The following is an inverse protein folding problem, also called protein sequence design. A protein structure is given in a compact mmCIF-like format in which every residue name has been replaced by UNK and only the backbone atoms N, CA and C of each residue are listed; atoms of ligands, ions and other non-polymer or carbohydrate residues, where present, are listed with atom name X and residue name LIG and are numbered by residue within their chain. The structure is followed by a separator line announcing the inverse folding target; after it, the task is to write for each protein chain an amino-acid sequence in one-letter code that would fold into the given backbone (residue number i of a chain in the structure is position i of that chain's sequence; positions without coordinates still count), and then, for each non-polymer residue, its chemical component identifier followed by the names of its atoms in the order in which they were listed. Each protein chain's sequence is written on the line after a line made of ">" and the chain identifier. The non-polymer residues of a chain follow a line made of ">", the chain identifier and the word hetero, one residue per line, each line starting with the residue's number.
data_IF_467306163885
#
_entry.id   IF_467306163885
#
_cell.length_a   1.000
_cell.length_b   1.000
_cell.length_c   1.000
_cell.angle_alpha   90.00
_cell.angle_beta   90.00
_cell.angle_gamma   90.00
#
_symmetry.space_group_name_H-M   'P 1'
#
loop_
_entity.id
_entity.type
_entity.pdbx_description
1 polymer ?
#
# COMPACT_ATOMS: atom_id res chain seq x y z
N UNK A 1 17.69 -12.56 -37.86
CA UNK A 1 18.40 -11.27 -36.90
C UNK A 1 17.66 -11.36 -35.65
N UNK A 2 19.10 -11.60 -34.95
CA UNK A 2 18.31 -11.78 -33.69
C UNK A 2 17.60 -10.96 -32.61
N UNK A 3 17.75 -9.23 -32.89
CA UNK A 3 17.41 -8.41 -32.60
C UNK A 3 15.72 -8.21 -32.62
N UNK A 4 15.05 -8.92 -33.68
CA UNK A 4 13.75 -9.00 -33.77
C UNK A 4 13.08 -9.94 -32.94
N UNK A 5 13.40 -10.98 -32.93
CA UNK A 5 12.58 -12.28 -31.19
C UNK A 5 12.80 -10.94 -30.31
N UNK A 6 14.10 -10.39 -29.58
CA UNK A 6 13.94 -9.60 -28.76
C UNK A 6 12.72 -8.60 -28.58
N UNK A 7 12.37 -7.78 -29.59
CA UNK A 7 11.52 -7.39 -29.74
C UNK A 7 10.14 -7.84 -29.72
N UNK A 8 10.08 -8.81 -30.18
CA UNK A 8 8.36 -9.37 -30.27
C UNK A 8 8.81 -9.80 -28.87
N UNK A 9 9.79 -10.50 -27.84
CA UNK A 9 9.82 -10.40 -26.75
C UNK A 9 9.16 -9.79 -25.90
N UNK A 10 9.83 -8.96 -25.87
CA UNK A 10 9.90 -7.51 -25.03
C UNK A 10 8.29 -6.79 -25.41
N UNK A 11 7.82 -6.92 -26.46
CA UNK A 11 6.51 -6.41 -26.76
C UNK A 11 5.21 -7.44 -26.30
N UNK A 12 5.73 -9.13 -26.27
CA UNK A 12 4.71 -9.52 -25.34
C UNK A 12 4.76 -9.74 -24.13
N UNK A 13 5.94 -9.32 -23.28
CA UNK A 13 6.26 -9.41 -21.97
C UNK A 13 5.31 -7.94 -21.63
N UNK A 14 5.62 -6.54 -22.29
CA UNK A 14 4.98 -5.42 -21.86
C UNK A 14 3.62 -5.92 -21.89
N UNK A 15 3.15 -6.41 -23.06
CA UNK A 15 1.50 -6.50 -23.26
C UNK A 15 1.07 -7.64 -22.11
N UNK A 16 1.34 -8.40 -21.64
CA UNK A 16 1.44 -9.76 -20.53
C UNK A 16 1.56 -9.02 -18.89
N UNK A 17 3.17 -8.11 -19.15
CA UNK A 17 2.75 -7.18 -17.71
C UNK A 17 1.97 -6.34 -17.49
N UNK A 18 0.97 -5.71 -18.67
CA UNK A 18 0.08 -4.41 -17.92
C UNK A 18 -0.54 -4.34 -17.27
N UNK A 19 -1.36 -5.33 -16.70
CA UNK A 19 -2.16 -5.78 -15.61
C UNK A 19 -1.41 -5.64 -14.00
N UNK A 20 -0.02 -5.78 -14.17
CA UNK A 20 0.41 -5.95 -13.27
C UNK A 20 1.73 -4.32 -13.20
N UNK A 21 1.41 -3.34 -13.67
CA UNK A 21 1.60 -2.25 -13.87
C UNK A 21 1.35 -1.49 -12.26
N UNK A 22 2.47 -0.36 -11.73
CA UNK A 22 1.49 0.26 -10.80
C UNK A 22 0.89 0.66 -11.35
N UNK A 23 -0.52 0.74 -10.51
CA UNK A 23 -1.75 1.39 -11.06
C UNK A 23 -1.84 2.53 -9.61
N UNK A 24 -2.50 4.10 -10.51
CA UNK A 24 -2.77 5.22 -9.30
C UNK A 24 -3.97 4.99 -8.40
N UNK A 25 -4.67 4.11 -8.82
CA UNK A 25 -5.82 3.44 -7.84
C UNK A 25 -5.02 3.23 -7.00
N UNK A 26 -4.09 1.53 -6.63
CA UNK A 26 -3.52 1.36 -5.72
C UNK A 26 -3.11 2.41 -4.45
N UNK A 27 -2.68 3.42 -5.00
CA UNK A 27 -2.69 4.37 -4.08
C UNK A 27 -2.88 4.98 -3.60
N UNK A 28 -4.41 5.01 -3.60
CA UNK A 28 -5.92 5.60 -2.88
C UNK A 28 -6.45 6.73 -3.52
N UNK A 29 -6.05 7.13 -4.80
CA UNK A 29 -6.30 8.44 -5.70
C UNK A 29 -6.63 9.15 -4.30
N UNK A 30 -5.71 9.91 -3.50
CA UNK A 30 -6.20 11.39 -2.40
C UNK A 30 -6.26 12.67 -3.01
N UNK A 31 -5.61 12.60 -4.23
CA UNK A 31 -5.66 13.44 -5.12
C UNK A 31 -7.43 14.19 -5.76
N UNK A 32 -8.28 13.09 -6.01
CA UNK A 32 -9.31 13.05 -6.05
C UNK A 32 -10.51 13.61 -4.92
N UNK A 33 -9.68 13.23 -3.11
CA UNK A 33 -10.64 13.39 -2.08
C UNK A 33 -11.54 15.07 -2.20
N UNK A 34 -10.94 15.60 -2.33
CA UNK A 34 -10.34 17.38 -1.96
C UNK A 34 -12.09 17.66 -3.13
N UNK A 35 -11.68 17.78 -4.70
CA UNK A 35 -12.70 17.68 -5.69
C UNK A 35 -14.08 16.92 -5.41
N UNK A 36 -14.14 15.70 -4.67
CA UNK A 36 -15.02 15.07 -4.64
C UNK A 36 -15.98 15.15 -3.52
N UNK A 37 -15.11 16.04 -2.47
CA UNK A 37 -15.73 16.45 -1.46
C UNK A 37 -16.90 17.83 -1.80
N UNK A 38 -16.20 18.63 -3.05
CA UNK A 38 -16.65 19.70 -3.28
C UNK A 38 -18.61 19.24 -3.88
N UNK A 39 -18.04 18.55 -4.89
CA UNK A 39 -18.98 17.85 -5.88
C UNK A 39 -20.10 17.52 -4.87
N UNK A 40 -19.90 16.28 -4.04
CA UNK A 40 -20.83 16.08 -3.11
C UNK A 40 -21.64 16.88 -1.99
N UNK A 41 -21.14 18.04 -2.00
CA UNK A 41 -21.29 18.74 -0.84
C UNK A 41 -21.17 18.34 1.03
N UNK A 42 -20.17 17.53 0.79
CA UNK A 42 -19.60 16.73 1.56
C UNK A 42 -18.66 17.79 2.83
N UNK A 43 -18.43 18.92 2.40
CA UNK A 43 -16.61 19.96 3.06
C UNK A 43 -17.21 20.07 4.68
N UNK A 44 -18.72 19.94 4.77
CA UNK A 44 -19.38 20.40 6.54
C UNK A 44 -19.90 18.84 6.97
N UNK A 45 -19.40 17.56 6.36
CA UNK A 45 -20.03 16.46 7.08
C UNK A 45 -19.01 16.13 7.99
N UNK A 46 -18.97 16.15 9.24
CA UNK A 46 -17.97 15.88 10.12
C UNK A 46 -17.61 14.84 10.20
N UNK A 47 -18.33 13.67 9.85
CA UNK A 47 -17.54 12.34 10.01
C UNK A 47 -16.76 12.41 8.72
N UNK A 48 -16.51 12.89 7.22
CA UNK A 48 -15.73 12.88 6.57
C UNK A 48 -14.70 14.08 6.73
N UNK A 49 -14.92 15.25 7.13
CA UNK A 49 -14.07 16.01 7.87
C UNK A 49 -12.84 14.78 8.64
N UNK A 50 -13.93 14.33 9.40
CA UNK A 50 -12.89 13.73 10.91
C UNK A 50 -11.46 13.18 9.85
N UNK A 51 -12.18 11.82 9.20
CA UNK A 51 -11.92 10.91 8.63
C UNK A 51 -10.44 11.58 7.20
N UNK A 52 -10.86 13.14 6.93
CA UNK A 52 -9.68 13.67 6.14
C UNK A 52 -8.62 14.16 6.97
N UNK A 53 -8.72 14.57 8.19
CA UNK A 53 -8.19 14.66 9.16
C UNK A 53 -6.68 13.87 9.51
N UNK A 54 -7.49 12.52 9.59
CA UNK A 54 -6.55 11.74 10.11
C UNK A 54 -5.52 11.14 8.59
N UNK A 55 -6.69 11.24 7.83
CA UNK A 55 -5.79 11.31 6.35
C UNK A 55 -4.15 12.00 5.96
N UNK A 56 -4.66 13.27 6.41
CA UNK A 56 -3.57 14.24 6.27
C UNK A 56 -2.15 14.28 7.24
N UNK A 57 -3.06 13.93 8.37
CA UNK A 57 -1.96 13.39 9.69
C UNK A 57 -0.93 12.64 9.16
N UNK A 58 -1.16 11.29 8.58
CA UNK A 58 -0.71 10.08 8.32
C UNK A 58 0.13 10.56 6.90
N UNK A 59 -0.95 11.20 5.82
CA UNK A 59 0.29 12.06 5.01
C UNK A 59 1.60 12.87 5.41
N UNK A 60 1.48 13.54 6.13
CA UNK A 60 2.06 14.55 6.49
C UNK A 60 3.81 13.68 7.44
N UNK A 61 2.72 12.61 8.49
CA UNK A 61 3.78 11.90 8.81
C UNK A 61 4.77 11.47 8.02
N UNK A 62 3.98 10.35 7.01
CA UNK A 62 4.74 9.75 5.75
C UNK A 62 5.84 10.39 5.09
N UNK A 63 5.21 12.21 4.79
CA UNK A 63 6.33 12.80 4.45
C UNK A 63 7.67 13.16 4.74
N UNK A 64 7.37 13.60 6.16
CA UNK A 64 8.54 13.50 6.80
C UNK A 64 9.64 12.93 7.39
N UNK A 65 8.59 11.52 7.31
CA UNK A 65 9.61 10.07 7.87
C UNK A 65 10.58 10.20 6.19
N UNK A 66 9.83 10.36 5.53
CA UNK A 66 10.67 9.90 4.00
C UNK A 66 11.71 11.01 3.73
N UNK A 67 11.17 12.21 4.63
CA UNK A 67 11.90 13.79 4.22
C UNK A 67 13.43 13.52 5.29
N UNK A 68 13.23 12.82 6.39
CA UNK A 68 14.27 12.39 7.41
C UNK A 68 15.20 11.53 6.72
N UNK A 69 14.88 10.35 6.37
CA UNK A 69 15.09 9.22 5.27
C UNK A 69 16.37 9.78 4.34
N UNK A 70 15.52 10.46 3.49
CA UNK A 70 16.85 11.35 2.41
C UNK A 70 17.64 12.54 2.83
N UNK A 71 17.29 12.64 3.85
CA UNK A 71 18.64 13.79 4.50
C UNK A 71 19.77 12.61 5.63
N UNK A 72 18.94 11.63 5.32
CA UNK A 72 20.29 10.79 6.49
C UNK A 72 21.12 10.27 5.16
N UNK A 73 20.78 9.91 4.43
CA UNK A 73 21.32 9.83 3.05
C UNK A 73 22.31 10.52 2.48
N UNK A 74 21.53 11.85 2.31
CA UNK A 74 22.93 13.16 2.12
C UNK A 74 23.95 13.28 2.99
N UNK A 75 23.91 12.66 3.89
CA UNK A 75 24.80 12.80 4.96
C UNK A 75 25.35 11.80 5.44
N UNK A 76 25.57 10.85 4.16
CA UNK A 76 26.33 9.74 3.90
C UNK A 76 26.22 8.65 4.86
N UNK A 77 24.85 8.14 5.40
CA UNK A 77 24.55 7.08 6.28
C UNK A 77 23.95 6.32 5.38
N UNK A 78 24.26 4.95 5.55
CA UNK A 78 23.49 3.74 4.44
C UNK A 78 21.78 3.70 4.87
N UNK A 79 21.45 3.27 3.39
CA UNK A 79 20.25 3.39 3.72
C UNK A 79 19.75 1.62 4.76
N UNK A 80 18.72 1.67 5.61
CA UNK A 80 18.54 1.51 6.64
C UNK A 80 17.03 0.50 6.15
N UNK A 81 16.96 -0.37 7.52
CA UNK A 81 15.47 -0.44 7.36
C UNK A 81 14.29 0.40 7.36
N UNK A 82 14.91 1.63 7.21
CA UNK A 82 13.41 2.78 7.00
C UNK A 82 12.94 2.62 5.80
N UNK A 83 12.83 1.57 4.82
CA UNK A 83 11.79 1.34 3.40
C UNK A 83 10.42 0.97 4.06
N UNK A 84 10.92 -0.17 5.11
CA UNK A 84 9.61 -0.52 5.81
C UNK A 84 8.27 0.20 6.11
N UNK A 85 8.92 1.10 6.87
CA UNK A 85 8.49 2.66 7.25
C UNK A 85 7.54 2.73 6.72
N UNK A 86 8.13 3.28 4.97
CA UNK A 86 7.51 3.99 4.12
C UNK A 86 6.38 2.95 3.55
N UNK A 87 7.03 1.57 3.43
CA UNK A 87 5.86 0.67 2.84
C UNK A 87 4.61 0.72 3.47
N UNK A 88 4.96 0.48 5.00
CA UNK A 88 3.87 0.36 5.67
C UNK A 88 3.05 1.53 5.74
N UNK A 89 3.61 2.96 5.75
CA UNK A 89 2.68 4.05 5.95
C UNK A 89 2.18 3.94 4.35
N UNK A 90 2.13 3.98 3.51
CA UNK A 90 1.83 3.31 1.94
C UNK A 90 0.82 2.75 2.21
N UNK A 91 0.31 1.60 2.82
CA UNK A 91 -0.46 0.97 2.88
C UNK A 91 -1.75 1.44 3.99
N UNK A 92 -1.33 2.28 5.10
CA UNK A 92 -2.21 2.25 5.52
C UNK A 92 -3.10 3.81 4.96
N UNK A 93 -2.28 4.70 4.40
CA UNK A 93 -2.70 5.55 3.22
C UNK A 93 -3.71 5.80 2.42
N UNK A 94 -3.52 4.23 1.69
CA UNK A 94 -4.40 4.16 0.08
C UNK A 94 -5.37 3.58 1.25
N UNK A 95 -5.49 2.39 2.64
CA UNK A 95 -6.69 2.07 3.03
C UNK A 95 -7.48 3.41 3.85
N UNK A 96 -6.86 4.51 3.86
CA UNK A 96 -7.50 5.62 4.80
C UNK A 96 -8.10 6.73 3.34
N UNK A 97 -7.29 6.32 2.49
CA UNK A 97 -7.64 7.19 1.19
C UNK A 97 -9.28 6.23 0.85
N UNK A 98 -9.30 4.90 0.51
CA UNK A 98 -10.52 4.36 0.43
C UNK A 98 -11.60 4.51 1.27
N UNK A 99 -11.27 4.64 2.22
CA UNK A 99 -12.67 4.78 3.39
C UNK A 99 -12.87 6.22 3.37
N UNK A 100 -12.24 7.18 3.22
CA UNK A 100 -12.85 8.26 2.68
C UNK A 100 -13.64 8.55 1.53
N UNK A 101 -12.69 8.00 0.04
CA UNK A 101 -13.72 7.67 -0.75
C UNK A 101 -15.42 7.31 -0.55
N UNK A 102 -15.16 6.02 0.00
CA UNK A 102 -16.39 5.47 0.53
C UNK A 102 -17.54 6.63 1.07
N UNK A 103 -16.95 7.24 2.25
CA UNK A 103 -18.17 8.32 3.04
C UNK A 103 -18.72 9.16 1.81
N UNK A 104 -17.41 9.79 1.47
CA UNK A 104 -18.23 10.65 0.45
C UNK A 104 -18.96 10.16 0.09
N UNK A 105 -18.75 9.22 -1.16
CA UNK A 105 -19.68 8.92 -2.62
C UNK A 105 -20.95 7.64 -1.74
N UNK A 106 -20.76 7.34 -0.78
CA UNK A 106 -21.64 6.33 -0.21
C UNK A 106 -21.98 5.18 -1.44
N UNK A 107 -23.00 5.03 -1.79
CA UNK A 107 -23.24 3.25 -3.24
C UNK A 107 -22.57 4.14 -4.21
N UNK A 108 -22.28 5.59 -4.62
CA UNK A 108 -22.15 5.54 -6.26
C UNK A 108 -20.53 5.11 -6.10
N UNK A 109 -19.52 5.68 -4.86
CA UNK A 109 -18.12 4.86 -4.72
C UNK A 109 -18.40 3.13 -5.27
N UNK A 110 -19.41 2.33 -5.48
CA UNK A 110 -19.09 0.88 -5.91
C UNK A 110 -19.48 0.97 -6.99
N UNK A 111 -20.47 1.84 -7.88
CA UNK A 111 -20.39 1.19 -9.42
C UNK A 111 -19.62 1.57 -10.13
N UNK A 112 -19.96 0.95 -11.35
CA UNK A 112 -18.47 1.38 -12.30
C UNK A 112 -19.44 2.06 -13.03
N UNK A 113 -18.22 2.42 -14.20
CA UNK A 113 -18.54 3.05 -15.47
C UNK A 113 -19.60 4.47 -15.26
N UNK A 114 -20.21 5.06 -16.35
CA UNK A 114 -20.74 6.27 -16.07
C UNK A 114 -21.93 6.54 -14.58
N UNK A 115 -22.34 5.23 -14.40
CA UNK A 115 -22.91 5.33 -13.12
C UNK A 115 -22.53 5.51 -11.81
N UNK A 116 -21.03 5.27 -11.75
CA UNK A 116 -20.12 5.71 -10.70
C UNK A 116 -19.32 6.65 -10.19
N UNK A 117 -19.37 7.03 -9.21
CA UNK A 117 -17.70 7.95 -9.16
C UNK A 117 -16.86 8.06 -9.99
N UNK A 118 -16.75 9.30 -10.78
CA UNK A 118 -15.60 9.67 -11.26
C UNK A 118 -15.26 8.60 -12.36
N UNK A 119 -16.73 8.40 -13.14
CA UNK A 119 -16.98 7.36 -14.38
C UNK A 119 -16.10 5.95 -13.44
N UNK A 120 -16.36 4.95 -12.12
CA UNK A 120 -16.07 4.15 -11.72
C UNK A 120 -14.93 3.98 -10.63
N UNK A 121 -13.91 5.51 -11.32
CA UNK A 121 -12.67 5.01 -10.34
C UNK A 121 -12.31 5.05 -9.27
N UNK A 122 -13.46 5.11 -8.54
CA UNK A 122 -13.80 4.90 -7.18
C UNK A 122 -13.73 3.51 -6.70
N UNK A 123 -14.60 3.08 -7.64
CA UNK A 123 -14.84 1.75 -7.35
C UNK A 123 -13.48 0.32 -7.96
N UNK A 124 -12.58 1.00 -8.46
CA UNK A 124 -11.39 0.68 -9.16
C UNK A 124 -10.20 0.76 -7.40
N UNK A 125 -10.67 1.55 -6.98
CA UNK A 125 -9.39 1.92 -5.68
C UNK A 125 -9.99 1.25 -4.98
N UNK A 126 -11.44 1.07 -4.67
CA UNK A 126 -11.51 0.15 -3.18
C UNK A 126 -11.17 -1.41 -3.38
N UNK A 127 -10.89 -1.97 -4.99
CA UNK A 127 -10.89 -3.37 -5.48
C UNK A 127 -9.20 -3.08 -5.45
N UNK A 128 -8.39 -2.15 -5.73
CA UNK A 128 -7.02 -2.09 -5.64
C UNK A 128 -6.23 -2.07 -4.31
N UNK A 129 -7.04 -1.03 -3.52
CA UNK A 129 -5.82 -1.02 -2.37
C UNK A 129 -5.44 -2.15 -1.41
N UNK A 130 -6.62 -3.27 -1.17
CA UNK A 130 -5.76 -4.17 -0.49
C UNK A 130 -4.83 -4.71 -0.87
N UNK A 131 -4.16 -4.81 -2.70
CA UNK A 131 -2.68 -4.95 -2.51
C UNK A 131 -1.94 -4.37 -2.72
N UNK A 132 -1.77 -3.13 -1.91
CA UNK A 132 -0.44 -2.58 -1.39
C UNK A 132 -0.34 -2.86 0.00
N UNK A 133 -1.34 -3.83 0.72
CA UNK A 133 -1.05 -4.49 2.15
C UNK A 133 -0.20 -5.70 1.28
N UNK A 134 -0.46 -6.39 0.68
CA UNK A 134 0.35 -7.51 0.35
C UNK A 134 1.61 -7.33 -0.95
N UNK A 135 1.38 -6.61 -1.66
CA UNK A 135 2.93 -6.83 -2.91
C UNK A 135 3.97 -5.63 -2.30
N UNK A 136 5.08 -6.26 -2.22
CA UNK A 136 6.14 -6.11 -2.13
C UNK A 136 6.61 -6.62 -0.54
N UNK A 137 5.80 -7.50 0.08
CA UNK A 137 6.04 -7.95 1.47
C UNK A 137 4.89 -7.51 2.24
N UNK A 138 4.13 -8.07 2.93
CA UNK A 138 2.90 -7.68 3.42
C UNK A 138 3.05 -6.94 4.20
N UNK A 139 1.76 -6.31 5.24
CA UNK A 139 2.23 -5.17 6.07
C UNK A 139 2.84 -5.85 7.21
N UNK A 140 2.35 -7.04 7.91
CA UNK A 140 2.79 -8.23 9.07
C UNK A 140 4.39 -8.63 9.13
N UNK A 141 5.16 -8.51 7.20
CA UNK A 141 6.48 -8.84 6.97
C UNK A 141 7.56 -7.38 7.35
N UNK A 142 6.19 -6.89 6.78
CA UNK A 142 6.68 -5.12 7.33
C UNK A 142 7.25 -4.69 8.50
N UNK A 143 6.32 -5.18 9.49
CA UNK A 143 6.33 -4.83 11.04
C UNK A 143 7.25 -5.77 11.44
N UNK A 144 7.55 -6.84 10.76
CA UNK A 144 8.73 -7.61 11.42
C UNK A 144 9.97 -7.17 11.22
N UNK A 145 10.30 -6.86 10.25
CA UNK A 145 11.33 -5.93 9.69
C UNK A 145 11.80 -5.01 10.82
N UNK A 146 10.62 -3.99 11.05
CA UNK A 146 10.21 -2.89 11.61
C UNK A 146 10.73 -3.44 13.38
N UNK A 147 10.40 -4.24 13.97
CA UNK A 147 10.45 -4.83 15.58
C UNK A 147 11.55 -4.76 14.91
N UNK A 148 12.46 -6.18 14.30
CA UNK A 148 13.65 -6.78 14.56
C UNK A 148 14.99 -5.86 14.14
N UNK A 149 14.78 -5.04 13.07
CA UNK A 149 15.75 -3.68 12.34
C UNK A 149 15.92 -2.55 12.99
N UNK A 150 14.35 -1.90 13.34
CA UNK A 150 14.56 -0.65 13.94
C UNK A 150 14.66 -0.39 14.95
N UNK A 151 13.59 -1.21 15.97
CA UNK A 151 13.47 -1.22 17.33
C UNK A 151 14.28 -2.44 18.19
N UNK A 152 15.56 -3.12 17.61
CA UNK A 152 16.29 -4.19 17.65
C UNK A 152 15.60 -5.34 18.88
N UNK A 153 14.28 -5.21 18.68
CA UNK A 153 13.62 -6.35 19.57
C UNK A 153 14.28 -8.07 18.94
N UNK A 154 13.89 -9.23 19.85
CA UNK A 154 14.42 -10.28 19.80
C UNK A 154 13.66 -11.00 18.55
N UNK A 155 14.37 -11.58 17.98
CA UNK A 155 13.38 -12.78 16.79
C UNK A 155 12.77 -13.41 17.18
N UNK A 156 11.58 -14.12 16.92
CA UNK A 156 10.94 -14.88 16.93
C UNK A 156 11.43 -16.57 16.90
N UNK A 157 11.78 -17.10 17.59
CA UNK A 157 12.30 -18.32 17.70
C UNK A 157 11.56 -19.18 16.20
N UNK A 158 12.71 -19.72 15.91
CA UNK A 158 12.18 -20.52 14.31
C UNK A 158 12.47 -22.10 14.56
N UNK A 159 11.28 -22.43 14.61
CA UNK A 159 11.20 -24.07 14.72
C UNK A 159 11.35 -24.65 13.05
N UNK A 160 11.59 -23.84 12.09
CA UNK A 160 11.69 -24.19 10.59
C UNK A 160 12.87 -24.04 10.21
N UNK A 161 14.37 -24.52 11.10
CA UNK A 161 15.65 -23.87 10.85
C UNK A 161 16.18 -25.46 10.41
N UNK A 162 15.91 -25.84 9.19
CA UNK A 162 16.36 -27.37 9.10
C UNK A 162 15.88 -27.44 7.48
N UNK A 163 15.90 -29.11 7.11
CA UNK A 163 15.71 -29.49 5.82
C UNK A 163 14.24 -29.60 6.37
N UNK A 164 13.16 -29.35 5.22
CA UNK A 164 11.64 -29.46 5.78
C UNK A 164 11.53 -30.66 6.41
N UNK A 165 11.67 -32.20 5.48
CA UNK A 165 11.67 -33.24 6.24
C UNK A 165 11.68 -33.55 7.74
N UNK A 166 12.68 -32.57 8.40
CA UNK A 166 13.06 -32.62 9.83
C UNK A 166 11.94 -31.43 10.64
N UNK A 167 11.72 -31.02 9.73
CA UNK A 167 10.37 -29.77 10.20
C UNK A 167 9.64 -30.30 11.14
N UNK A 168 9.09 -30.05 12.70
CA UNK A 168 8.49 -30.53 13.47
C UNK A 168 6.91 -30.46 12.66
N UNK A 169 6.25 -31.42 12.63
CA UNK A 169 4.63 -31.12 12.01
C UNK A 169 3.45 -30.61 12.74
N UNK A 170 3.93 -30.93 13.82
CA UNK A 170 2.82 -30.32 15.16
C UNK A 170 3.87 -30.31 15.92
N UNK A 171 3.66 -29.01 16.87
CA UNK A 171 4.35 -28.98 18.07
C UNK A 171 3.09 -29.70 18.70
N UNK A 172 3.60 -30.42 19.42
CA UNK A 172 3.05 -31.77 20.65
C UNK A 172 2.87 -31.12 21.48
N UNK A 173 1.39 -30.77 21.77
CA UNK A 173 0.83 -30.21 23.32
C UNK A 173 2.02 -31.13 24.09
N UNK A 174 2.52 -30.90 25.22
CA UNK A 174 2.58 -31.73 26.35
C UNK A 174 1.36 -31.26 27.13
N UNK A 175 0.88 -32.77 27.55
CA UNK A 175 -0.14 -32.65 28.40
C UNK A 175 0.49 -32.58 29.51
#
# INVERSE_FOLDING_TARGET
>A
RPGRIYDEERAEVATVMEPYKWYPQRAGRIDLIWPRMVETDRMNDPMVRQEVAKLLMLSYTAEWTAQRARAAQAHGRPQGPEGSLGKLASSHLARAAAKVHTLIGSADALLKGSDGATNGVIAEVLLSVPATSIAGGTDEIQRNIISERVLEMPKEPRMDGGAFRDVPKNLARKR
#
